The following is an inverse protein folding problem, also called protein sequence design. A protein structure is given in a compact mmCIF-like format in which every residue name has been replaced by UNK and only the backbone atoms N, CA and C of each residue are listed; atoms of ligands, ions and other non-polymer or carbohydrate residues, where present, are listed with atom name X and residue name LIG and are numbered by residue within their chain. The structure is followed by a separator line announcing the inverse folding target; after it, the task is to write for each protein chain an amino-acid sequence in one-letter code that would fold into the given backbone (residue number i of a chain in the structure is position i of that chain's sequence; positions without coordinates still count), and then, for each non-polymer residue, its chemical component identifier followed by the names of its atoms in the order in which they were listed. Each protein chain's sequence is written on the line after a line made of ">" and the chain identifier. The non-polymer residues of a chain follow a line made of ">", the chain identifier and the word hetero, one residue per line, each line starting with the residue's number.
data_IF_446645157247
#
_entry.id   IF_446645157247
#
_cell.length_a   1.000
_cell.length_b   1.000
_cell.length_c   1.000
_cell.angle_alpha   90.00
_cell.angle_beta   90.00
_cell.angle_gamma   90.00
#
_symmetry.space_group_name_H-M   'P 1'
#
loop_
_entity.id
_entity.type
_entity.pdbx_description
1 polymer ?
#
# COMPACT_ATOMS: atom_id res chain seq x y z
N UNK A 1 10.45 6.50 -29.41
CA UNK A 1 10.90 7.07 -28.58
C UNK A 1 10.52 8.68 -28.93
N UNK A 2 10.29 9.21 -27.21
CA UNK A 2 9.92 10.88 -27.24
C UNK A 2 9.35 10.84 -26.13
N UNK A 3 9.08 11.62 -25.15
CA UNK A 3 8.74 11.86 -24.14
C UNK A 3 9.17 12.86 -23.09
N UNK A 4 10.02 12.78 -22.57
CA UNK A 4 10.28 13.42 -21.27
C UNK A 4 11.25 14.43 -21.56
N UNK A 5 10.52 15.67 -22.04
CA UNK A 5 10.74 17.08 -21.83
C UNK A 5 11.31 17.24 -20.96
N UNK A 6 12.74 17.60 -20.57
CA UNK A 6 13.56 18.30 -19.61
C UNK A 6 13.55 19.61 -19.62
N UNK A 7 12.41 20.37 -19.68
CA UNK A 7 12.87 21.62 -19.93
C UNK A 7 12.29 22.10 -18.22
N UNK A 8 13.36 23.28 -18.06
CA UNK A 8 12.98 24.02 -16.86
C UNK A 8 11.36 25.02 -16.50
N UNK A 9 10.69 24.78 -17.50
CA UNK A 9 9.58 25.13 -17.50
C UNK A 9 8.29 24.07 -17.72
N UNK A 10 9.21 22.68 -17.27
CA UNK A 10 7.90 21.62 -17.05
C UNK A 10 7.45 22.00 -15.41
N UNK A 11 6.50 22.21 -15.09
CA UNK A 11 6.04 22.26 -13.94
C UNK A 11 5.40 21.03 -13.29
N UNK A 12 5.75 20.02 -14.37
CA UNK A 12 5.26 18.83 -14.06
C UNK A 12 6.41 17.83 -12.71
N UNK A 13 5.62 17.79 -11.22
CA UNK A 13 6.79 16.62 -10.17
C UNK A 13 7.01 15.20 -11.31
N UNK A 14 8.31 14.86 -10.48
CA UNK A 14 8.98 13.33 -10.37
C UNK A 14 7.25 12.59 -10.68
N UNK A 15 6.84 12.52 -9.82
CA UNK A 15 5.18 11.74 -9.92
C UNK A 15 4.67 11.83 -11.06
N UNK A 16 4.55 12.92 -11.76
CA UNK A 16 3.70 13.34 -13.38
C UNK A 16 4.50 12.88 -14.23
N UNK A 17 5.41 12.64 -13.99
CA UNK A 17 6.45 12.07 -15.06
C UNK A 17 6.76 10.46 -15.36
N UNK A 18 6.66 10.09 -13.89
CA UNK A 18 6.27 8.50 -13.55
C UNK A 18 4.82 8.10 -14.12
N UNK A 19 4.00 8.53 -14.01
CA UNK A 19 2.91 8.19 -14.78
C UNK A 19 2.81 8.52 -15.93
N UNK A 20 2.81 9.31 -16.51
CA UNK A 20 3.10 9.45 -18.22
C UNK A 20 4.09 8.45 -18.76
N UNK A 21 5.37 8.14 -17.87
CA UNK A 21 6.12 6.85 -18.68
C UNK A 21 5.51 6.33 -18.37
N UNK A 22 4.54 5.49 -17.51
CA UNK A 22 3.67 3.79 -16.80
C UNK A 22 2.88 4.38 -18.67
N UNK A 23 1.99 5.76 -18.76
CA UNK A 23 1.17 4.96 -19.61
C UNK A 23 1.90 5.53 -21.53
N UNK A 24 3.04 5.54 -21.42
CA UNK A 24 3.83 5.25 -22.56
C UNK A 24 4.21 3.91 -23.11
N UNK A 25 4.10 3.28 -22.02
CA UNK A 25 4.37 2.03 -22.40
C UNK A 25 3.41 1.21 -23.23
N UNK A 26 1.84 1.95 -22.83
CA UNK A 26 0.96 1.19 -24.08
C UNK A 26 0.54 -0.01 -23.24
N UNK A 27 0.82 -0.40 -22.61
CA UNK A 27 0.20 -1.76 -21.70
C UNK A 27 -1.29 -1.95 -21.82
N UNK A 28 -1.68 -2.95 -22.05
CA UNK A 28 -3.45 -3.20 -22.65
C UNK A 28 -3.58 -3.85 -21.34
N UNK A 29 -3.26 -4.53 -20.67
CA UNK A 29 -3.32 -5.31 -19.72
C UNK A 29 -3.04 -4.43 -17.86
N UNK A 30 -3.99 -4.85 -17.09
CA UNK A 30 -3.79 -4.67 -16.01
C UNK A 30 -2.09 -4.99 -15.47
N UNK A 31 -1.58 -3.83 -14.50
CA UNK A 31 -0.45 -4.57 -13.99
C UNK A 31 0.16 -4.02 -12.06
N UNK A 32 0.65 -4.69 -11.73
CA UNK A 32 0.95 -3.75 -10.42
C UNK A 32 2.58 -3.29 -10.61
N UNK A 33 2.59 -1.57 -9.93
CA UNK A 33 3.51 -0.81 -10.31
C UNK A 33 4.14 -1.38 -8.75
N UNK A 34 5.39 -1.65 -8.83
CA UNK A 34 6.23 -1.61 -7.74
C UNK A 34 7.58 -0.59 -7.49
N UNK A 35 7.19 -0.42 -6.44
CA UNK A 35 7.70 1.35 -6.42
C UNK A 35 8.20 0.98 -4.57
N UNK A 36 9.19 2.44 -4.17
CA UNK A 36 9.85 2.68 -2.80
C UNK A 36 8.42 3.57 -2.10
N UNK A 37 8.74 3.87 -1.13
CA UNK A 37 7.75 4.53 -0.11
C UNK A 37 7.85 6.27 -0.57
N UNK A 38 8.56 6.70 -1.94
CA UNK A 38 8.31 7.46 -2.07
C UNK A 38 7.05 7.93 -3.36
N UNK A 39 6.90 6.86 -3.95
CA UNK A 39 5.44 6.92 -4.68
C UNK A 39 4.32 6.12 -3.59
N UNK A 40 4.38 6.09 -2.84
CA UNK A 40 3.02 5.98 -1.56
C UNK A 40 2.47 7.53 -0.84
N UNK A 41 2.00 7.99 -1.97
CA UNK A 41 1.32 9.06 -2.07
C UNK A 41 -0.21 8.79 -3.08
N UNK A 42 -0.91 9.81 -2.69
CA UNK A 42 -2.47 9.81 -3.53
C UNK A 42 -2.41 10.01 -4.69
N UNK A 43 -1.46 10.96 -5.43
CA UNK A 43 -1.46 11.38 -6.57
C UNK A 43 -1.07 9.39 -7.38
N UNK A 44 -0.17 9.07 -6.90
CA UNK A 44 0.50 7.77 -8.14
C UNK A 44 -0.83 6.84 -7.88
N UNK A 45 -1.43 6.71 -6.88
CA UNK A 45 -2.72 5.55 -6.31
C UNK A 45 -3.75 6.34 -7.67
N UNK A 46 -4.16 7.23 -7.50
CA UNK A 46 -5.01 7.81 -8.03
C UNK A 46 -5.15 7.22 -9.86
N UNK A 47 -3.53 7.89 -9.76
CA UNK A 47 -3.41 7.71 -11.65
C UNK A 47 -3.17 5.82 -12.11
N UNK A 48 -2.84 5.34 -10.73
CA UNK A 48 -2.87 3.86 -11.35
C UNK A 48 -4.40 2.92 -11.11
N UNK A 49 -5.30 3.60 -10.14
CA UNK A 49 -6.48 2.88 -9.74
C UNK A 49 -7.08 3.55 -11.38
N UNK A 50 -7.34 4.79 -11.53
CA UNK A 50 -8.11 5.11 -12.78
C UNK A 50 -7.71 4.60 -14.01
N UNK A 51 -6.88 3.66 -14.39
CA UNK A 51 -6.32 2.61 -14.88
C UNK A 51 -6.77 1.08 -15.30
N UNK A 52 -7.26 0.98 -14.00
CA UNK A 52 -7.08 -0.39 -13.48
C UNK A 52 -6.30 -1.17 -12.82
N UNK A 53 -4.79 -0.17 -12.76
CA UNK A 53 -3.40 -0.73 -12.39
C UNK A 53 -3.31 -0.68 -10.93
N UNK A 54 -2.61 -1.10 -10.22
CA UNK A 54 -2.02 -1.55 -8.97
C UNK A 54 -0.75 -1.58 -8.66
N UNK A 55 -0.91 -0.39 -6.82
CA UNK A 55 0.14 0.07 -6.50
C UNK A 55 0.76 -1.13 -5.41
N UNK A 56 2.11 -1.86 -5.45
CA UNK A 56 2.96 -2.66 -4.75
C UNK A 56 4.03 -1.52 -4.08
N UNK A 57 4.08 -1.17 -2.62
CA UNK A 57 5.08 -0.15 -2.39
C UNK A 57 5.77 -0.49 -0.67
N UNK A 58 6.69 -0.02 -0.37
CA UNK A 58 7.28 0.13 1.17
C UNK A 58 6.32 1.32 1.75
N UNK A 59 5.59 1.91 3.10
CA UNK A 59 5.56 2.85 3.58
C UNK A 59 6.94 3.12 4.87
N UNK A 60 6.48 4.46 4.98
CA UNK A 60 7.18 4.92 6.16
C UNK A 60 6.72 4.36 7.78
N UNK A 61 7.87 4.26 8.37
CA UNK A 61 7.34 3.87 9.92
C UNK A 61 6.70 4.20 10.95
N UNK A 62 6.07 5.66 10.15
CA UNK A 62 5.31 6.69 10.87
C UNK A 62 4.09 6.76 9.64
N UNK A 63 3.85 5.95 9.04
CA UNK A 63 2.61 5.82 8.59
C UNK A 63 1.35 5.68 9.08
N UNK A 64 0.33 6.05 9.35
CA UNK A 64 -0.78 5.61 9.93
C UNK A 64 -1.92 5.82 8.65
N UNK A 65 -3.11 5.18 9.37
CA UNK A 65 -4.09 4.60 8.69
C UNK A 65 -5.74 4.19 9.68
N UNK A 66 -6.31 3.87 9.28
CA UNK A 66 -7.43 4.43 10.14
C UNK A 66 -8.65 2.78 9.56
N UNK A 67 -8.63 2.15 10.85
CA UNK A 67 -10.07 1.02 10.87
C UNK A 67 -10.67 1.55 10.05
N UNK A 68 -12.11 0.88 9.45
CA UNK A 68 -13.29 1.10 9.01
C UNK A 68 -14.01 1.14 10.65
N UNK A 69 -14.70 2.41 10.16
CA UNK A 69 -15.99 2.96 11.27
C UNK A 69 -16.68 1.46 12.14
N UNK A 70 -16.97 1.35 13.31
CA UNK A 70 -18.49 0.41 13.57
C UNK A 70 -19.41 0.89 12.83
N UNK A 71 -20.19 -0.10 12.35
CA UNK A 71 -21.52 0.26 11.83
C UNK A 71 -21.94 0.62 13.20
N UNK A 72 -23.54 1.73 13.08
CA UNK A 72 -24.18 2.17 13.94
C UNK A 72 -25.29 1.14 14.06
N UNK A 73 -24.70 1.01 15.61
CA UNK A 73 -26.62 0.16 16.02
C UNK A 73 -27.82 0.35 15.78
N UNK A 74 -28.98 -0.48 15.06
CA UNK A 74 -29.78 -0.30 14.19
C UNK A 74 -30.61 0.43 15.12
N UNK A 75 -30.79 0.35 16.34
CA UNK A 75 -31.72 0.44 17.44
C UNK A 75 -30.88 2.25 17.82
N UNK A 76 -30.08 2.99 17.65
CA UNK A 76 -29.90 4.20 17.87
C UNK A 76 -30.76 4.94 16.33
N UNK A 77 -31.43 6.05 16.71
CA UNK A 77 -31.51 7.01 15.96
C UNK A 77 -30.59 7.76 15.27
N UNK A 78 -30.79 7.63 13.42
CA UNK A 78 -29.83 8.08 13.09
C UNK A 78 -29.03 9.31 12.95
N UNK A 79 -27.65 9.68 13.37
CA UNK A 79 -27.37 10.59 13.97
C UNK A 79 -27.47 11.59 12.40
N UNK A 80 -27.92 13.00 12.66
CA UNK A 80 -27.84 14.12 11.78
C UNK A 80 -26.26 14.47 10.98
N UNK A 81 -26.16 13.96 9.72
CA UNK A 81 -24.85 13.80 9.11
C UNK A 81 -24.32 12.46 8.10
N UNK A 82 -23.21 12.59 7.56
CA UNK A 82 -22.66 11.47 7.02
C UNK A 82 -22.06 10.70 8.07
N UNK A 83 -22.21 9.20 7.78
CA UNK A 83 -21.69 8.53 8.69
C UNK A 83 -20.48 8.28 8.51
N UNK A 84 -19.74 8.52 9.96
CA UNK A 84 -17.90 8.54 9.56
C UNK A 84 -17.82 7.30 8.92
N UNK A 85 -16.39 7.28 8.56
CA UNK A 85 -15.95 5.93 7.49
C UNK A 85 -14.52 5.74 8.24
N UNK A 86 -13.90 6.59 9.07
CA UNK A 86 -13.03 6.40 9.64
C UNK A 86 -13.02 6.10 11.27
N UNK A 87 -12.48 5.02 11.81
CA UNK A 87 -12.62 4.29 13.01
C UNK A 87 -11.56 4.85 13.75
N UNK A 88 -10.56 4.37 14.70
CA UNK A 88 -9.80 4.04 15.30
C UNK A 88 -8.59 4.68 14.05
N UNK A 89 -7.73 5.70 14.82
CA UNK A 89 -6.01 5.48 13.97
C UNK A 89 -5.25 4.57 14.89
N UNK A 90 -4.37 4.28 13.47
CA UNK A 90 -3.15 3.08 13.64
C UNK A 90 -1.85 3.55 13.25
N UNK A 91 -0.82 3.01 13.51
CA UNK A 91 0.95 3.54 12.94
C UNK A 91 0.64 2.36 12.68
N UNK A 92 1.14 1.80 11.11
CA UNK A 92 1.16 0.83 10.63
C UNK A 92 2.24 -0.27 10.96
N UNK A 93 3.18 0.49 11.90
CA UNK A 93 4.51 -0.29 12.37
C UNK A 93 3.67 -0.90 13.80
N UNK A 94 2.53 -0.84 14.35
CA UNK A 94 1.93 -1.23 15.61
C UNK A 94 1.70 -2.04 15.29
N UNK A 95 1.18 -2.67 13.74
CA UNK A 95 0.63 -4.10 13.68
C UNK A 95 1.66 -4.91 14.74
N UNK A 96 3.57 -4.97 14.41
CA UNK A 96 4.27 -5.84 15.01
C UNK A 96 4.41 -5.97 16.16
N UNK A 97 3.26 -5.35 17.30
CA UNK A 97 3.76 -5.10 18.82
C UNK A 97 2.39 -6.35 19.09
N UNK A 98 1.76 -6.75 17.92
CA UNK A 98 0.32 -7.49 18.31
C UNK A 98 0.69 -9.24 18.05
N UNK A 99 2.14 -9.55 19.07
CA UNK A 99 2.80 -10.52 18.94
C UNK A 99 1.62 -12.24 18.90
N UNK A 100 0.70 -12.02 19.25
CA UNK A 100 -0.14 -12.92 19.38
C UNK A 100 -1.33 -13.14 18.22
N UNK A 101 -1.33 -12.21 17.20
CA UNK A 101 -1.85 -11.93 15.67
C UNK A 101 -0.75 -11.96 14.23
N UNK A 102 0.09 -12.44 15.11
CA UNK A 102 1.07 -12.69 13.86
C UNK A 102 1.45 -14.14 13.51
N UNK A 103 1.36 -13.84 11.99
CA UNK A 103 1.37 -14.86 11.21
C UNK A 103 3.07 -15.67 11.12
N UNK A 104 3.42 -16.54 10.30
CA UNK A 104 4.85 -17.28 9.97
C UNK A 104 4.62 -17.87 9.23
N UNK A 105 5.52 -17.35 8.06
CA UNK A 105 5.70 -18.48 6.35
C UNK A 105 6.99 -18.10 6.62
N UNK A 106 7.68 -19.29 5.79
CA UNK A 106 8.54 -18.88 4.80
C UNK A 106 8.94 -17.75 3.93
N UNK A 107 10.07 -17.27 3.77
CA UNK A 107 9.99 -16.31 2.97
C UNK A 107 9.86 -16.31 1.75
N UNK A 108 8.72 -15.50 0.73
CA UNK A 108 8.96 -15.96 -0.52
C UNK A 108 9.89 -14.60 -1.19
N UNK A 109 10.86 -14.46 -0.89
CA UNK A 109 11.81 -13.68 -1.37
C UNK A 109 12.87 -14.09 -2.36
N UNK A 110 12.54 -14.13 -3.69
CA UNK A 110 13.51 -14.80 -4.17
C UNK A 110 14.75 -14.76 -3.44
N UNK A 111 16.10 -15.91 -3.54
CA UNK A 111 16.88 -15.95 -3.01
C UNK A 111 17.37 -16.31 -1.54
N UNK A 112 16.27 -16.67 -0.92
CA UNK A 112 16.21 -16.54 0.41
C UNK A 112 16.11 -18.15 0.75
N UNK A 113 17.06 -18.80 1.73
CA UNK A 113 16.69 -20.15 2.16
C UNK A 113 16.39 -20.09 3.78
N UNK A 114 15.69 -20.33 4.13
CA UNK A 114 15.33 -21.17 5.30
C UNK A 114 15.01 -19.60 6.45
N UNK A 115 14.73 -18.88 5.72
CA UNK A 115 14.17 -17.68 6.88
C UNK A 115 13.13 -17.98 6.64
N UNK A 116 12.03 -18.16 8.00
CA UNK A 116 10.62 -17.70 8.68
C UNK A 116 10.47 -16.31 8.75
N UNK A 117 9.83 -15.59 8.04
CA UNK A 117 9.21 -14.17 8.51
C UNK A 117 8.07 -14.25 9.16
N UNK A 118 8.22 -13.22 10.13
CA UNK A 118 6.83 -13.22 11.11
C UNK A 118 5.84 -11.61 10.69
N UNK A 119 4.59 -11.79 10.29
CA UNK A 119 3.92 -10.63 10.04
C UNK A 119 2.70 -10.41 10.38
N UNK A 120 2.19 -9.38 9.69
CA UNK A 120 0.90 -8.88 9.75
C UNK A 120 0.04 -8.57 9.12
N UNK A 121 -1.03 -8.58 8.45
CA UNK A 121 -1.75 -8.12 7.63
C UNK A 121 -3.23 -7.05 8.40
N UNK A 122 -3.37 -6.07 7.19
CA UNK A 122 -4.75 -5.34 8.07
C UNK A 122 -5.05 -4.56 6.70
N UNK A 123 -6.49 -4.38 6.34
CA UNK A 123 -6.72 -3.88 5.66
C UNK A 123 -7.70 -2.65 6.02
N UNK A 124 -6.83 -1.25 5.94
CA UNK A 124 -7.45 -0.02 6.83
C UNK A 124 -7.22 1.19 5.66
N UNK A 125 -8.09 2.27 6.39
CA UNK A 125 -8.61 2.81 5.40
C UNK A 125 -7.12 4.09 5.21
N UNK A 126 -6.97 4.65 4.36
CA UNK A 126 -5.34 5.36 3.98
C UNK A 126 -6.05 6.61 3.80
N UNK A 127 -5.86 7.81 4.48
CA UNK A 127 -6.23 9.01 4.27
C UNK A 127 -6.18 9.76 2.79
N UNK A 128 -4.63 9.65 2.51
CA UNK A 128 -4.43 10.17 1.45
C UNK A 128 -5.31 9.62 -0.04
N UNK A 129 -5.76 8.79 -0.28
CA UNK A 129 -6.98 8.58 -0.69
C UNK A 129 -8.26 8.06 -0.30
N UNK A 130 -8.93 8.05 0.71
CA UNK A 130 -9.50 7.59 1.11
C UNK A 130 -10.19 6.68 0.66
N UNK A 131 -9.72 5.70 0.24
CA UNK A 131 -10.02 4.13 0.29
C UNK A 131 -9.28 2.89 1.45
N UNK A 132 -9.28 1.85 1.04
CA UNK A 132 -9.47 0.57 2.14
C UNK A 132 -8.36 -0.03 1.10
N UNK A 133 -6.95 0.16 1.96
CA UNK A 133 -5.54 -0.67 1.10
C UNK A 133 -5.21 -1.69 2.27
N UNK A 134 -4.69 -2.71 1.67
CA UNK A 134 -3.65 -4.00 2.20
C UNK A 134 -2.31 -3.63 2.98
N UNK A 135 -2.41 -3.47 4.25
CA UNK A 135 -1.26 -3.31 4.56
C UNK A 135 -0.41 -4.28 5.05
N UNK A 136 0.71 -4.68 5.46
CA UNK A 136 1.63 -5.52 5.26
C UNK A 136 3.26 -5.03 6.59
N UNK A 137 2.98 -5.23 7.48
CA UNK A 137 4.13 -5.21 8.47
C UNK A 137 4.66 -6.40 8.71
N UNK A 138 6.15 -6.66 8.30
CA UNK A 138 6.97 -7.65 7.83
C UNK A 138 8.04 -7.70 9.08
N UNK A 139 8.80 -8.44 10.02
CA UNK A 139 9.18 -8.47 10.76
C UNK A 139 10.50 -9.78 9.83
N UNK A 140 11.65 -9.55 9.33
CA UNK A 140 12.53 -10.55 8.56
C UNK A 140 13.50 -10.62 10.09
N UNK A 141 13.81 -11.70 10.52
CA UNK A 141 15.15 -12.14 11.07
C UNK A 141 16.58 -11.39 11.21
N UNK A 142 16.65 -10.92 10.07
CA UNK A 142 18.15 -10.29 9.89
C UNK A 142 18.49 -9.00 9.51
N UNK A 143 17.31 -8.52 8.37
CA UNK A 143 16.90 -7.44 7.57
C UNK A 143 15.77 -5.97 8.76
N UNK A 144 15.27 -6.89 9.77
CA UNK A 144 14.54 -6.17 10.54
C UNK A 144 13.14 -5.99 10.13
N UNK A 145 12.36 -4.51 10.64
CA UNK A 145 10.80 -4.24 9.77
C UNK A 145 10.84 -3.71 8.50
N UNK A 146 10.05 -3.99 7.65
CA UNK A 146 9.91 -3.70 6.32
C UNK A 146 7.92 -3.57 6.43
N UNK A 147 7.39 -2.32 6.05
CA UNK A 147 6.66 -2.17 6.29
C UNK A 147 5.65 -1.96 4.64
N UNK A 148 4.77 -2.68 3.90
CA UNK A 148 4.54 -2.77 2.70
C UNK A 148 2.83 -2.30 2.83
N UNK A 149 2.51 -1.59 1.48
CA UNK A 149 1.11 -1.34 1.21
C UNK A 149 0.93 -1.89 -0.71
N UNK A 150 -0.62 -2.19 -0.27
CA UNK A 150 -1.15 -2.85 -2.04
C UNK A 150 -2.21 -2.11 -1.81
N UNK A 151 -2.62 -1.50 -2.92
CA UNK A 151 -4.29 -0.96 -3.42
C UNK A 151 -4.71 -2.21 -4.10
N UNK A 152 -4.21 -3.11 -4.15
CA UNK A 152 -5.20 -4.32 -4.28
C UNK A 152 -4.90 -5.17 -3.09
N UNK A 153 -6.31 -5.53 -2.61
CA UNK A 153 -6.36 -6.57 -1.60
C UNK A 153 -7.20 -7.88 -1.58
N UNK A 154 -6.79 -8.50 -3.01
CA UNK A 154 -7.32 -9.33 -3.57
C UNK A 154 -6.16 -10.33 -3.26
N UNK A 155 -4.85 -9.39 -3.67
CA UNK A 155 -3.52 -10.46 -3.35
C UNK A 155 -3.17 -10.85 -1.69
N UNK A 156 -2.86 -12.23 -1.15
CA UNK A 156 -2.45 -12.70 0.04
C UNK A 156 -1.13 -11.91 0.07
N UNK A 157 -0.83 -11.60 1.93
CA UNK A 157 0.32 -11.01 1.99
C UNK A 157 1.49 -11.45 1.99
N UNK A 158 1.57 -12.77 1.63
CA UNK A 158 3.03 -13.50 0.91
C UNK A 158 2.91 -12.88 -0.55
N UNK A 159 2.34 -12.71 -0.89
CA UNK A 159 2.39 -12.29 -2.52
C UNK A 159 2.67 -10.71 -2.67
N UNK A 160 1.89 -9.61 -1.81
CA UNK A 160 2.74 -8.79 -1.22
C UNK A 160 4.73 -8.57 -1.30
N UNK A 161 4.62 -9.21 -0.42
CA UNK A 161 5.68 -9.55 0.24
C UNK A 161 6.66 -9.79 -1.41
N UNK A 162 6.05 -11.23 -1.89
CA UNK A 162 7.06 -11.22 -2.69
C UNK A 162 7.18 -10.50 -4.10
N UNK A 163 6.07 -9.76 -4.67
CA UNK A 163 6.50 -8.86 -5.28
C UNK A 163 7.19 -7.91 -5.14
N UNK A 164 7.22 -7.46 -3.52
CA UNK A 164 7.56 -6.17 -3.55
C UNK A 164 9.69 -6.90 -3.47
N UNK A 165 9.70 -8.15 -3.10
CA UNK A 165 11.29 -8.73 -3.22
C UNK A 165 11.70 -8.88 -4.44
N UNK A 166 10.72 -8.46 -5.43
CA UNK A 166 11.46 -8.58 -6.69
C UNK A 166 12.15 -7.09 -7.14
N UNK A 167 12.09 -5.67 -6.08
CA UNK A 167 12.68 -4.89 -6.12
C UNK A 167 13.79 -4.79 -5.46
#
# INVERSE_FOLDING_TARGET
>A
HEGTVFSNRDKRTLLDKMILLLDSLGLSVPFYFVADAYYANGKTVRGLLAKGNHLVTRVKSNSVAYFPASPQPANRPRLRGRPTKYGSKILIAALLRQTDQLQQAPSPVYGEQGVTLRFRSADLFWRPVGILVRFVAVSHPRRGTILLMSTDRTLCPLDIIRIYGLR
#
